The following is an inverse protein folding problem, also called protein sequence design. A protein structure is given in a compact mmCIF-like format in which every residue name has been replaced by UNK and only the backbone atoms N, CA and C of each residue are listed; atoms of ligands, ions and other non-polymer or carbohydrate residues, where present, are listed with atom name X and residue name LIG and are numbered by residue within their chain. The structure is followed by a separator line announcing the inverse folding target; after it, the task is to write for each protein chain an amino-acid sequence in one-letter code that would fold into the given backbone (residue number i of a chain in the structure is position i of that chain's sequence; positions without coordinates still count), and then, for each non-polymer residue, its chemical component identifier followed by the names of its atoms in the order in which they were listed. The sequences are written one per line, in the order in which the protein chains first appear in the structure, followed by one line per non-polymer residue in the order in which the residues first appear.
data_IF_447002422432
#
_entry.id   IF_447002422432
#
_cell.length_a   1.000
_cell.length_b   1.000
_cell.length_c   1.000
_cell.angle_alpha   90.00
_cell.angle_beta   90.00
_cell.angle_gamma   90.00
#
_symmetry.space_group_name_H-M   'P 1'
#
loop_
_entity.id
_entity.type
_entity.pdbx_description
1 polymer ?
#
# COMPACT_ATOMS: atom_id res chain seq x y z
N UNK A 1 15.22 -5.77 -11.84
CA UNK A 1 14.47 -6.10 -11.17
C UNK A 1 13.32 -6.79 -12.03
N UNK A 2 12.85 -8.36 -11.58
CA UNK A 2 11.94 -8.43 -12.02
C UNK A 2 10.35 -8.95 -10.64
N UNK A 3 9.58 -9.03 -11.32
CA UNK A 3 7.98 -9.50 -10.23
C UNK A 3 7.93 -10.30 -10.29
N UNK A 4 7.96 -10.96 -9.03
CA UNK A 4 7.95 -12.64 -8.95
C UNK A 4 6.12 -12.46 -8.71
N UNK A 5 5.53 -12.25 -8.27
CA UNK A 5 3.91 -11.78 -8.35
C UNK A 5 3.39 -10.38 -7.53
N UNK A 6 2.65 -9.94 -8.34
CA UNK A 6 2.24 -8.45 -8.29
C UNK A 6 0.99 -8.15 -7.42
N UNK A 7 0.74 -9.77 -6.86
CA UNK A 7 -0.14 -9.32 -5.94
C UNK A 7 -0.25 -10.22 -4.88
N UNK A 8 0.85 -10.33 -3.99
CA UNK A 8 1.22 -11.52 -2.75
C UNK A 8 0.47 -11.45 -2.08
N UNK A 9 -0.39 -9.71 -1.57
CA UNK A 9 -1.18 -10.34 -0.40
C UNK A 9 -2.17 -9.02 -0.33
N UNK A 10 -3.47 -9.13 0.21
CA UNK A 10 -3.73 -7.81 0.65
C UNK A 10 -3.59 -6.78 1.94
N UNK A 11 -3.62 -6.02 1.84
CA UNK A 11 -3.49 -5.56 3.16
C UNK A 11 -4.31 -4.40 3.75
N UNK A 12 -5.14 -4.30 4.86
CA UNK A 12 -6.20 -2.91 4.97
C UNK A 12 -4.86 -2.00 6.04
N UNK A 13 -5.89 -0.77 5.32
CA UNK A 13 -5.33 0.41 6.08
C UNK A 13 -5.09 0.49 7.63
N UNK A 14 -5.47 -0.48 8.40
CA UNK A 14 -5.33 -0.22 9.70
C UNK A 14 -4.40 -1.36 9.95
N UNK A 15 -3.62 -2.31 9.55
CA UNK A 15 -2.36 -3.27 9.07
C UNK A 15 -1.29 -2.25 8.39
N UNK A 16 -1.78 -1.47 7.39
CA UNK A 16 -0.65 0.04 6.46
C UNK A 16 -0.35 0.89 7.91
N UNK A 17 -1.49 0.90 8.48
CA UNK A 17 -1.39 2.50 9.54
C UNK A 17 -0.67 1.68 10.78
N UNK A 18 -0.80 1.02 11.00
CA UNK A 18 0.24 0.28 12.01
C UNK A 18 1.86 -0.58 11.84
N UNK A 19 1.98 -1.15 10.60
CA UNK A 19 3.55 -0.87 10.02
C UNK A 19 3.93 -0.05 9.89
N UNK A 20 3.90 0.95 9.50
CA UNK A 20 4.51 2.47 9.03
C UNK A 20 4.73 3.14 10.43
N UNK A 21 3.64 2.85 11.61
CA UNK A 21 3.90 3.63 12.64
C UNK A 21 4.95 2.53 13.27
N UNK A 22 5.55 1.25 13.45
CA UNK A 22 6.44 0.88 14.04
C UNK A 22 7.82 0.91 13.07
N UNK A 23 7.77 1.07 11.86
CA UNK A 23 8.73 1.77 11.13
C UNK A 23 9.74 2.67 11.60
N UNK A 24 8.66 3.80 11.46
CA UNK A 24 8.74 5.26 12.16
C UNK A 24 10.02 5.24 13.81
N UNK A 25 8.83 4.42 14.39
CA UNK A 25 9.42 4.22 16.11
C UNK A 25 10.90 3.55 15.83
N UNK A 26 10.69 2.82 15.18
CA UNK A 26 12.14 2.43 14.87
C UNK A 26 13.25 2.82 14.46
N UNK A 27 12.88 4.06 13.83
CA UNK A 27 13.52 5.12 12.88
C UNK A 27 14.29 5.85 13.85
N UNK A 28 13.13 6.16 14.67
CA UNK A 28 13.48 7.32 15.53
C UNK A 28 14.49 6.62 16.72
N UNK A 29 14.04 5.24 17.23
CA UNK A 29 15.21 4.75 18.04
C UNK A 29 15.80 4.52 17.97
N UNK A 30 16.37 4.12 16.29
CA UNK A 30 17.65 3.96 15.94
C UNK A 30 18.41 4.93 15.78
N UNK A 31 17.74 6.15 15.34
CA UNK A 31 18.80 7.59 15.81
C UNK A 31 19.24 8.11 16.92
N UNK A 32 18.17 7.86 18.18
CA UNK A 32 18.61 8.26 19.13
C UNK A 32 19.76 7.58 19.43
N UNK A 33 19.73 5.96 19.34
CA UNK A 33 21.44 5.45 19.46
C UNK A 33 22.25 5.71 19.16
N UNK A 34 22.16 5.96 17.76
CA UNK A 34 23.17 6.77 16.83
C UNK A 34 23.84 7.78 17.49
N UNK A 35 22.69 8.81 17.88
CA UNK A 35 23.30 9.94 18.72
C UNK A 35 23.99 9.48 19.87
N UNK A 36 23.79 8.76 20.88
CA UNK A 36 23.67 8.96 22.07
C UNK A 36 25.77 7.97 22.06
N UNK A 37 25.42 6.83 21.23
CA UNK A 37 27.49 6.38 20.74
C UNK A 37 28.00 7.47 20.60
N UNK A 38 27.46 8.32 19.08
CA UNK A 38 28.79 9.58 18.95
C UNK A 38 29.06 10.20 20.00
N UNK A 39 28.11 10.64 21.12
CA UNK A 39 28.15 11.61 22.42
C UNK A 39 28.99 10.97 23.03
N UNK A 40 29.45 9.78 23.19
CA UNK A 40 30.11 9.01 24.18
C UNK A 40 31.55 8.57 23.36
N UNK A 41 31.42 8.26 22.09
CA UNK A 41 32.55 7.80 21.69
C UNK A 41 33.29 9.59 21.73
N UNK A 42 32.64 10.61 21.28
CA UNK A 42 33.38 11.71 21.40
C UNK A 42 34.30 12.26 22.53
N UNK A 43 33.16 11.97 23.89
CA UNK A 43 33.51 12.00 24.96
C UNK A 43 34.72 10.96 25.76
N UNK A 44 34.82 9.82 24.92
CA UNK A 44 36.08 8.91 25.01
C UNK A 44 37.38 9.32 24.47
N UNK A 45 37.49 10.08 23.40
CA UNK A 45 38.76 10.68 22.92
C UNK A 45 39.19 10.35 22.12
N UNK A 46 38.59 8.85 21.34
CA UNK A 46 39.16 8.11 20.41
C UNK A 46 38.88 8.79 18.81
N UNK A 47 40.04 8.58 17.92
CA UNK A 47 39.91 9.34 16.99
C UNK A 47 38.47 8.79 15.76
N UNK A 48 37.73 9.44 15.52
CA UNK A 48 36.67 9.09 14.48
C UNK A 48 37.32 8.03 13.26
N UNK A 49 37.22 6.36 13.67
CA UNK A 49 37.03 5.81 12.44
C UNK A 49 36.13 5.97 11.27
N UNK A 50 37.03 6.60 10.51
CA UNK A 50 35.84 6.87 9.21
C UNK A 50 35.27 5.57 8.70
N UNK A 51 34.09 5.27 9.20
CA UNK A 51 33.65 4.02 8.78
C UNK A 51 32.77 4.44 7.37
N UNK A 52 33.59 4.87 6.33
CA UNK A 52 33.28 5.10 5.48
C UNK A 52 32.41 3.26 4.58
N UNK A 53 30.88 3.81 4.82
CA UNK A 53 30.66 2.49 4.40
C UNK A 53 29.38 2.32 5.47
N UNK A 54 28.96 1.60 6.73
CA UNK A 54 28.23 0.69 7.49
C UNK A 54 27.77 1.89 8.07
N UNK A 55 27.48 2.95 8.04
CA UNK A 55 26.48 4.12 9.05
C UNK A 55 25.84 4.50 8.08
N UNK A 56 26.01 4.63 6.55
CA UNK A 56 24.57 5.20 5.63
C UNK A 56 23.37 4.08 5.82
N UNK A 57 23.43 2.89 6.12
CA UNK A 57 22.46 2.09 6.16
C UNK A 57 20.85 2.25 6.83
N UNK A 58 21.45 3.09 8.17
CA UNK A 58 20.45 3.09 9.20
C UNK A 58 19.28 4.55 9.04
N UNK A 59 19.69 5.71 7.85
CA UNK A 59 18.91 6.27 8.29
C UNK A 59 17.88 6.24 6.43
N UNK A 60 16.12 6.38 7.05
CA UNK A 60 15.50 6.06 5.73
C UNK A 60 16.21 7.21 4.64
N UNK A 61 15.98 6.66 3.73
CA UNK A 61 15.95 7.68 2.54
C UNK A 61 15.14 9.13 2.30
N UNK A 62 15.42 10.16 1.91
CA UNK A 62 14.38 11.11 2.31
C UNK A 62 13.21 11.17 1.66
N UNK A 63 12.80 10.42 0.18
CA UNK A 63 11.60 10.01 -0.30
C UNK A 63 10.87 8.94 0.56
N UNK A 64 11.51 8.45 1.37
CA UNK A 64 10.64 6.99 1.48
C UNK A 64 10.09 8.05 3.27
N UNK A 65 10.65 8.46 3.98
CA UNK A 65 10.37 9.51 4.99
C UNK A 65 9.18 10.09 4.44
N UNK A 66 8.71 10.79 3.35
CA UNK A 66 8.10 11.91 3.02
C UNK A 66 6.30 10.64 2.86
N UNK A 67 6.90 9.58 2.31
CA UNK A 67 5.50 8.97 1.66
C UNK A 67 5.37 8.57 3.02
N UNK A 68 6.55 7.83 4.08
CA UNK A 68 6.11 7.52 5.48
C UNK A 68 5.22 8.52 6.39
N UNK A 69 5.69 10.18 6.27
CA UNK A 69 4.95 10.64 7.04
C UNK A 69 3.46 10.80 6.19
N UNK A 70 3.44 11.08 5.03
CA UNK A 70 1.85 11.38 4.37
C UNK A 70 1.13 10.63 4.93
N UNK A 71 1.75 9.38 4.27
CA UNK A 71 0.77 8.09 4.74
C UNK A 71 -0.06 8.09 6.04
N UNK A 72 1.06 7.92 6.80
CA UNK A 72 0.37 7.61 8.31
C UNK A 72 -0.40 9.26 8.56
N UNK A 73 -0.25 10.26 7.67
CA UNK A 73 -0.93 11.46 8.23
C UNK A 73 -2.73 11.10 7.70
N UNK A 74 -2.51 10.93 6.04
CA UNK A 74 -3.81 10.30 5.60
C UNK A 74 -4.28 9.36 6.67
N UNK A 75 -3.80 8.19 6.69
CA UNK A 75 -4.18 6.65 7.44
C UNK A 75 -5.20 6.91 9.29
N UNK A 76 -4.28 8.47 9.39
CA UNK A 76 -4.77 8.51 11.06
C UNK A 76 -5.70 10.18 10.76
N UNK A 77 -6.30 10.58 9.76
CA UNK A 77 -6.70 11.47 9.77
C UNK A 77 -8.28 10.99 10.41
N UNK A 78 -8.95 12.34 10.61
CA UNK A 78 -10.14 11.97 12.22
C UNK A 78 -11.31 11.46 11.11
N UNK A 79 -11.83 11.71 9.78
CA UNK A 79 -12.50 11.31 8.46
C UNK A 79 -12.67 9.61 8.35
N UNK A 80 -11.45 8.90 8.53
CA UNK A 80 -11.35 7.87 8.68
C UNK A 80 -11.57 6.42 9.66
N UNK A 81 -12.26 5.53 9.18
CA UNK A 81 -12.31 4.70 10.22
C UNK A 81 -11.27 3.99 11.14
N UNK A 82 -10.20 3.98 10.37
CA UNK A 82 -8.79 3.38 11.12
C UNK A 82 -8.71 3.60 12.53
N UNK A 83 -9.18 5.68 12.81
CA UNK A 83 -8.86 5.46 13.91
C UNK A 83 -10.09 5.31 15.03
N UNK A 84 -10.95 4.36 14.68
CA UNK A 84 -12.04 3.88 15.91
C UNK A 84 -11.49 2.52 15.62
N UNK A 85 -10.83 2.02 14.78
CA UNK A 85 -10.51 0.58 15.12
C UNK A 85 -9.58 -0.10 16.02
N UNK A 86 -9.88 -1.36 16.37
CA UNK A 86 -8.64 -2.29 17.16
C UNK A 86 -8.02 -3.34 16.46
N UNK A 87 -7.36 -4.21 16.44
CA UNK A 87 -6.90 -5.39 15.73
C UNK A 87 -7.94 -6.12 16.40
N UNK A 88 -8.24 -6.32 17.92
CA UNK A 88 -9.25 -7.64 18.07
C UNK A 88 -11.01 -7.02 17.29
N UNK A 89 -11.10 -6.07 17.07
CA UNK A 89 -12.03 -5.80 16.16
C UNK A 89 -11.95 -5.58 15.14
N UNK A 90 -11.07 -5.64 14.14
CA UNK A 90 -10.70 -6.02 12.80
C UNK A 90 -11.23 -7.40 12.41
N UNK A 91 -10.12 -8.01 13.48
CA UNK A 91 -10.41 -9.89 13.61
C UNK A 91 -11.43 -10.34 13.65
N UNK A 92 -12.86 -9.87 15.04
CA UNK A 92 -13.93 -10.28 15.20
C UNK A 92 -15.01 -9.89 13.53
N UNK A 93 -14.73 -8.51 13.68
CA UNK A 93 -15.84 -8.17 12.46
C UNK A 93 -15.55 -8.82 10.85
N UNK A 94 -13.86 -9.34 10.56
CA UNK A 94 -14.00 -10.39 9.85
C UNK A 94 -14.72 -11.78 9.93
N UNK A 95 -14.54 -12.69 10.72
CA UNK A 95 -15.56 -13.67 11.14
C UNK A 95 -16.51 -13.40 11.19
N UNK A 96 -17.01 -12.25 11.70
CA UNK A 96 -18.42 -12.35 11.83
C UNK A 96 -19.05 -12.00 10.29
N UNK A 97 -18.05 -11.73 9.31
CA UNK A 97 -18.69 -11.40 7.76
C UNK A 97 -18.16 -12.70 7.02
N UNK A 98 -18.01 -13.63 8.01
CA UNK A 98 -17.57 -14.87 6.92
C UNK A 98 -19.19 -16.08 6.87
N UNK A 99 -20.27 -15.64 7.50
CA UNK A 99 -21.16 -16.06 6.81
C UNK A 99 -22.28 -15.62 5.81
N UNK A 100 -21.80 -14.46 5.39
CA UNK A 100 -22.17 -13.54 4.43
C UNK A 100 -21.21 -13.58 3.06
N UNK A 101 -21.86 -14.12 2.01
CA UNK A 101 -21.04 -14.38 0.72
C UNK A 101 -20.48 -13.23 0.00
N UNK A 102 -19.75 -12.54 0.74
CA UNK A 102 -18.91 -11.42 0.15
C UNK A 102 -17.30 -11.70 0.09
N UNK A 103 -16.76 -11.43 -0.90
CA UNK A 103 -15.37 -11.90 -1.26
C UNK A 103 -14.45 -11.08 -0.84
N UNK A 104 -13.34 -11.35 -1.14
CA UNK A 104 -12.23 -10.98 -0.38
C UNK A 104 -12.07 -9.45 -0.06
N UNK A 105 -11.69 -9.00 -1.33
CA UNK A 105 -12.26 -7.79 -1.74
C UNK A 105 -13.60 -6.97 -1.18
N UNK A 106 -14.58 -7.67 -1.05
CA UNK A 106 -15.41 -6.44 -0.45
C UNK A 106 -15.20 -6.57 1.01
N UNK A 107 -15.02 -7.77 1.70
CA UNK A 107 -14.68 -7.81 3.53
C UNK A 107 -13.60 -6.66 3.68
N UNK A 108 -12.70 -6.93 2.38
CA UNK A 108 -11.68 -6.01 2.71
C UNK A 108 -12.05 -4.08 2.72
N UNK A 109 -12.88 -4.12 1.57
CA UNK A 109 -13.58 -2.36 1.37
C UNK A 109 -14.49 -2.36 2.94
N UNK A 110 -15.69 -3.03 3.05
CA UNK A 110 -16.13 -3.07 4.57
C UNK A 110 -15.41 -2.71 5.87
N UNK A 111 -13.95 -3.82 6.14
CA UNK A 111 -13.47 -3.44 7.15
C UNK A 111 -12.44 -1.75 6.89
N UNK A 112 -11.92 -1.46 5.46
CA UNK A 112 -11.50 0.13 5.23
C UNK A 112 -12.19 0.51 5.42
N UNK A 113 -13.48 0.90 5.03
CA UNK A 113 -14.78 2.04 5.23
C UNK A 113 -15.53 2.04 6.16
N UNK A 114 -15.72 0.47 6.90
CA UNK A 114 -16.30 0.92 7.79
C UNK A 114 -18.01 1.30 7.70
N UNK A 115 -18.42 0.23 6.90
CA UNK A 115 -19.84 1.52 6.30
C UNK A 115 -20.84 1.14 7.88
N UNK A 116 -21.44 2.02 8.07
CA UNK A 116 -22.60 2.49 9.01
C UNK A 116 -24.33 2.82 8.41
N UNK A 117 -24.14 3.55 7.59
CA UNK A 117 -24.97 3.32 6.75
C UNK A 117 -25.32 2.17 5.64
N UNK A 118 -26.74 2.28 5.07
CA UNK A 118 -27.24 1.37 3.95
C UNK A 118 -26.35 1.63 2.59
N UNK A 119 -26.64 3.30 2.53
CA UNK A 119 -25.99 3.74 0.96
C UNK A 119 -24.59 3.01 1.16
N UNK A 120 -23.98 3.38 2.18
CA UNK A 120 -22.29 3.06 2.01
C UNK A 120 -22.03 1.72 1.69
N UNK A 121 -22.71 0.44 2.13
CA UNK A 121 -22.84 -0.83 1.51
C UNK A 121 -23.17 -1.24 0.01
N UNK A 122 -23.79 -0.39 -0.70
CA UNK A 122 -24.31 -0.15 -2.11
C UNK A 122 -22.96 0.09 -2.92
N UNK A 123 -22.21 0.72 -2.40
CA UNK A 123 -21.13 1.47 -3.11
C UNK A 123 -20.18 0.24 -2.87
N UNK A 124 -20.09 -0.91 -1.82
CA UNK A 124 -19.15 -1.99 -1.61
C UNK A 124 -19.36 -2.91 -2.30
N UNK A 125 -20.61 -3.38 -2.26
CA UNK A 125 -21.33 -4.32 -2.69
C UNK A 125 -22.26 -4.54 -4.16
N UNK A 126 -22.10 -5.09 -5.29
CA UNK A 126 -23.06 -5.01 -6.36
C UNK A 126 -24.40 -6.05 -5.95
N UNK A 127 -25.22 -5.67 -6.75
CA UNK A 127 -26.32 -6.51 -6.91
C UNK A 127 -26.74 -6.75 -5.51
N UNK A 128 -26.62 -5.71 -3.86
CA UNK A 128 -26.91 -6.42 -2.93
C UNK A 128 -28.18 -6.75 -2.22
N UNK A 129 -29.35 -6.40 -2.85
CA UNK A 129 -30.53 -6.89 -2.49
C UNK A 129 -30.62 -8.19 -2.83
N UNK A 130 -30.25 -8.56 -4.59
CA UNK A 130 -30.36 -10.12 -4.43
C UNK A 130 -29.38 -10.96 -3.07
N UNK A 131 -28.30 -10.29 -3.21
CA UNK A 131 -27.15 -11.54 -3.04
C UNK A 131 -27.34 -11.71 -1.01
N UNK A 132 -28.13 -10.21 -0.26
CA UNK A 132 -27.95 -10.34 1.32
C UNK A 132 -29.17 -10.05 1.75
N UNK A 133 -30.50 -9.44 0.86
CA UNK A 133 -32.03 -9.14 0.91
C UNK A 133 -31.70 -8.66 2.55
N UNK A 134 -32.87 -9.03 3.46
CA UNK A 134 -32.89 -8.51 4.85
C UNK A 134 -31.96 -8.41 5.44
N UNK A 135 -30.70 -9.32 5.23
CA UNK A 135 -29.54 -9.12 6.03
C UNK A 135 -28.50 -8.02 6.21
N UNK A 136 -28.77 -7.11 5.60
CA UNK A 136 -27.68 -5.92 5.13
C UNK A 136 -27.89 -5.09 6.60
N UNK A 137 -29.07 -4.97 7.76
CA UNK A 137 -29.35 -4.00 8.54
C UNK A 137 -27.73 -5.23 9.51
N UNK A 138 -27.99 -6.58 9.59
CA UNK A 138 -27.58 -7.13 10.36
C UNK A 138 -25.57 -7.27 10.43
N UNK A 139 -25.21 -6.80 9.23
CA UNK A 139 -23.86 -6.77 8.85
C UNK A 139 -23.21 -4.85 9.41
N UNK A 140 -24.41 -3.88 9.00
CA UNK A 140 -24.06 -2.49 9.87
C UNK A 140 -23.86 -2.28 11.12
N UNK A 141 -25.01 -3.25 12.12
CA UNK A 141 -24.85 -3.61 13.01
C UNK A 141 -23.45 -4.27 13.59
N UNK A 142 -23.21 -5.52 12.60
CA UNK A 142 -21.74 -5.63 13.32
C UNK A 142 -20.81 -5.20 13.23
N UNK A 143 -20.60 -4.41 12.37
CA UNK A 143 -19.78 -2.98 12.00
C UNK A 143 -19.63 -2.39 12.88
N UNK A 144 -20.49 -1.53 13.39
CA UNK A 144 -21.03 -0.70 14.47
C UNK A 144 -20.46 -1.18 15.43
N UNK A 145 -20.44 -2.64 16.31
CA UNK A 145 -20.05 -3.13 17.08
C UNK A 145 -18.74 -3.51 17.41
N UNK A 146 -17.94 -3.89 16.61
CA UNK A 146 -16.35 -3.55 16.10
C UNK A 146 -15.93 -2.60 16.54
N UNK A 147 -16.20 -1.01 16.13
CA UNK A 147 -15.85 0.17 16.00
C UNK A 147 -15.91 0.31 17.69
N UNK A 148 -14.87 0.76 18.33
CA UNK A 148 -14.59 1.88 19.49
C UNK A 148 -14.98 2.93 19.60
N UNK A 149 -15.72 3.51 20.46
CA UNK A 149 -16.81 4.37 21.27
C UNK A 149 -15.82 5.48 21.01
N UNK A 150 -14.84 5.65 21.26
CA UNK A 150 -13.51 6.90 21.53
C UNK A 150 -12.08 6.63 20.61
N UNK A 151 -12.30 7.35 19.81
CA UNK A 151 -10.85 7.66 18.71
C UNK A 151 -9.72 6.88 19.60
N UNK A 152 -8.73 6.34 18.92
CA UNK A 152 -7.64 5.71 19.73
C UNK A 152 -6.75 7.51 19.78
N UNK A 153 -5.68 7.47 21.31
CA UNK A 153 -5.27 8.53 22.19
C UNK A 153 -3.86 8.68 20.59
N UNK A 154 -4.43 10.02 20.28
CA UNK A 154 -3.00 10.56 19.34
C UNK A 154 -1.72 10.10 19.91
N UNK A 155 -0.96 9.11 19.52
CA UNK A 155 0.22 9.37 19.87
C UNK A 155 0.61 9.88 18.69
N UNK A 156 0.91 11.53 19.86
CA UNK A 156 1.87 13.09 19.46
C UNK A 156 3.42 12.42 19.94
N UNK A 157 4.06 12.30 19.13
CA UNK A 157 5.09 13.71 18.99
C UNK A 157 5.45 13.89 17.24
N UNK A 158 5.06 13.99 16.65
CA UNK A 158 5.90 15.20 15.50
C UNK A 158 4.99 16.81 15.91
N UNK A 159 6.08 17.23 15.99
CA UNK A 159 5.53 18.95 15.72
C UNK A 159 5.49 18.71 14.39
N UNK A 160 4.38 19.91 13.97
CA UNK A 160 3.60 20.31 12.60
C UNK A 160 5.26 20.59 11.52
N UNK A 161 5.19 19.75 10.61
CA UNK A 161 6.45 19.92 9.69
C UNK A 161 5.76 21.13 8.88
N UNK A 162 6.38 22.14 8.62
CA UNK A 162 5.39 22.91 7.40
C UNK A 162 5.50 22.40 6.58
N UNK A 163 4.53 22.30 5.89
CA UNK A 163 4.03 21.88 4.70
C UNK A 163 4.87 23.06 3.66
N UNK A 164 6.22 22.54 2.98
CA UNK A 164 6.60 23.24 2.17
C UNK A 164 6.06 23.40 1.36
N UNK A 165 5.23 24.89 1.53
CA UNK A 165 4.75 26.03 0.10
C UNK A 165 5.72 26.01 -0.44
N UNK A 166 6.05 25.99 -1.72
CA UNK A 166 7.02 27.01 -2.57
C UNK A 166 7.04 28.44 -2.20
N UNK A 167 6.70 28.91 -1.16
CA UNK A 167 6.60 30.13 -1.10
C UNK A 167 7.92 30.57 0.06
N UNK A 168 8.77 29.33 0.22
CA UNK A 168 9.49 29.91 1.57
C UNK A 168 11.08 29.73 1.35
N UNK A 169 11.68 29.93 0.09
CA UNK A 169 13.26 29.93 -0.61
C UNK A 169 13.30 31.19 -0.75
N UNK A 170 13.71 32.38 0.55
CA UNK A 170 14.51 33.08 0.66
C UNK A 170 15.50 33.06 -0.53
N UNK A 171 15.53 33.00 -1.91
CA UNK A 171 16.58 33.25 -2.97
C UNK A 171 17.01 34.67 -2.84
N UNK A 172 18.53 34.81 -2.56
CA UNK A 172 18.65 35.90 -3.15
C UNK A 172 18.32 36.56 -4.36
N UNK A 173 17.38 37.38 -4.60
CA UNK A 173 17.38 37.66 -5.83
C UNK A 173 18.52 38.70 -6.44
N UNK A 174 18.95 37.42 -7.37
CA UNK A 174 20.21 37.88 -8.33
C UNK A 174 18.75 38.58 -9.39
N UNK A 175 19.03 39.62 -9.62
CA UNK A 175 18.26 40.28 -10.27
C UNK A 175 18.80 40.49 -11.86
N UNK A 176 18.76 39.27 -12.19
CA UNK A 176 19.62 38.97 -14.17
C UNK A 176 19.07 38.20 -14.49
N UNK A 177 18.28 37.66 -14.69
CA UNK A 177 17.94 36.62 -15.16
C UNK A 177 16.09 37.12 -15.97
N UNK A 178 15.90 38.05 -16.85
CA UNK A 178 14.84 38.49 -17.75
C UNK A 178 15.01 37.43 -18.37
N UNK A 179 13.76 37.15 -19.03
CA UNK A 179 13.45 36.03 -19.68
C UNK A 179 13.95 36.57 -21.44
N UNK A 180 14.11 36.17 -22.36
CA UNK A 180 13.95 36.60 -23.58
C UNK A 180 12.88 36.35 -24.04
N UNK A 181 12.09 37.20 -24.64
CA UNK A 181 11.20 37.48 -25.55
C UNK A 181 11.13 36.23 -26.36
N UNK A 182 9.57 35.79 -26.41
CA UNK A 182 10.08 34.32 -27.27
C UNK A 182 9.15 34.67 -29.00
N UNK A 183 10.84 34.89 -29.47
CA UNK A 183 10.39 35.47 -31.03
C UNK A 183 11.84 35.28 -31.84
N UNK A 184 12.36 33.56 -31.79
CA UNK A 184 13.50 32.91 -32.66
C UNK A 184 12.90 31.88 -33.05
N UNK A 185 12.96 31.25 -34.32
CA UNK A 185 12.37 30.03 -34.97
C UNK A 185 13.55 28.95 -34.54
N UNK A 186 13.17 27.77 -34.18
CA UNK A 186 13.99 26.45 -33.88
C UNK A 186 14.98 26.20 -35.25
N UNK A 187 16.03 26.35 -35.28
CA UNK A 187 17.50 25.81 -35.50
C UNK A 187 17.70 24.03 -34.51
N UNK A 188 17.42 23.00 -35.26
CA UNK A 188 18.18 21.85 -34.31
C UNK A 188 19.44 21.20 -34.60
N UNK A 189 19.84 21.43 -33.64
CA UNK A 189 21.08 20.34 -34.02
C UNK A 189 21.73 19.05 -33.14
N UNK A 190 22.38 18.26 -33.29
CA UNK A 190 22.36 16.85 -33.06
C UNK A 190 23.17 16.37 -31.80
N UNK A 191 22.45 15.15 -31.12
CA UNK A 191 23.49 14.74 -29.62
C UNK A 191 24.40 14.30 -30.07
N UNK A 192 25.50 14.65 -29.25
CA UNK A 192 26.67 13.55 -29.64
C UNK A 192 26.61 12.34 -28.06
N UNK A 193 26.20 11.27 -28.09
CA UNK A 193 26.48 10.12 -27.01
C UNK A 193 28.12 9.97 -26.46
N UNK A 194 28.28 9.89 -25.66
CA UNK A 194 29.73 8.78 -25.12
C UNK A 194 29.51 8.85 -23.38
N UNK A 195 29.36 7.62 -23.35
CA UNK A 195 30.30 7.19 -21.94
C UNK A 195 29.48 6.38 -21.00
N UNK A 196 28.91 5.01 -21.73
CA UNK A 196 28.71 4.17 -20.84
C UNK A 196 29.09 2.91 -20.70
N UNK A 197 30.26 2.17 -21.00
CA UNK A 197 31.22 1.46 -20.68
C UNK A 197 32.37 0.89 -20.11
N UNK A 198 32.14 0.39 -18.65
CA UNK A 198 33.17 -0.25 -17.59
C UNK A 198 32.88 -0.61 -16.83
N UNK A 199 32.99 -2.03 -16.45
CA UNK A 199 32.49 -2.65 -15.10
C UNK A 199 31.31 -2.90 -15.01
N UNK A 200 31.61 -4.95 -15.33
CA UNK A 200 30.88 -5.79 -14.77
C UNK A 200 31.26 -7.03 -14.96
N UNK A 201 31.60 -7.94 -13.90
CA UNK A 201 32.32 -9.44 -14.21
C UNK A 201 31.14 -9.66 -13.74
N UNK A 202 30.53 -10.94 -14.02
CA UNK A 202 29.36 -11.94 -14.25
C UNK A 202 30.40 -12.85 -13.32
N UNK A 203 29.14 -13.66 -12.13
CA UNK A 203 29.37 -14.71 -11.53
C UNK A 203 27.74 -15.49 -11.95
N UNK A 204 27.85 -16.47 -12.81
CA UNK A 204 27.07 -17.62 -13.45
C UNK A 204 26.65 -18.69 -12.10
N UNK A 205 25.98 -18.70 -10.68
CA UNK A 205 25.44 -19.62 -10.60
C UNK A 205 24.51 -20.54 -10.68
N UNK A 206 24.16 -21.84 -11.16
CA UNK A 206 23.20 -22.37 -11.54
C UNK A 206 22.01 -22.94 -11.02
N UNK A 207 20.89 -23.47 -11.62
CA UNK A 207 19.70 -23.80 -11.16
C UNK A 207 19.87 -25.42 -10.52
N UNK A 208 19.07 -25.59 -9.63
CA UNK A 208 18.43 -26.69 -9.43
C UNK A 208 16.68 -26.79 -8.32
N UNK A 209 16.15 -27.16 -9.71
CA UNK A 209 15.46 -28.55 -9.47
C UNK A 209 14.57 -28.58 -8.57
N UNK A 210 13.25 -28.49 -8.64
CA UNK A 210 12.65 -29.42 -7.68
C UNK A 210 11.18 -29.43 -9.24
N UNK A 211 10.83 -30.41 -9.51
CA UNK A 211 9.42 -30.86 -10.54
C UNK A 211 7.93 -30.62 -9.34
N UNK A 212 6.99 -30.12 -9.90
CA UNK A 212 6.04 -30.80 -10.76
C UNK A 212 5.14 -31.73 -9.86
N UNK A 213 4.27 -30.76 -9.63
CA UNK A 213 3.11 -31.72 -9.35
C UNK A 213 1.88 -30.33 -9.72
N UNK A 214 1.51 -30.59 -10.95
CA UNK A 214 0.39 -29.76 -12.19
C UNK A 214 -0.71 -31.27 -12.21
N UNK A 215 -1.83 -31.23 -11.58
CA UNK A 215 -3.52 -31.20 -12.08
C UNK A 215 -3.59 -30.68 -13.17
N UNK A 216 -4.07 -31.27 -14.24
CA UNK A 216 -3.90 -31.10 -15.30
C UNK A 216 -6.01 -30.14 -15.47
N UNK A 217 -6.08 -29.15 -15.92
CA UNK A 217 -6.98 -28.49 -15.86
C UNK A 217 -8.15 -28.93 -17.16
N UNK A 218 -9.75 -28.79 -16.80
CA UNK A 218 -10.45 -29.27 -18.29
C UNK A 218 -9.80 -28.17 -19.75
N UNK A 219 -9.80 -28.95 -20.54
CA UNK A 219 -9.98 -28.47 -22.16
C UNK A 219 -11.45 -28.25 -21.95
N UNK A 220 -11.39 -26.63 -22.10
CA UNK A 220 -12.59 -25.90 -23.07
C UNK A 220 -12.87 -26.47 -24.81
N UNK A 221 -14.01 -27.07 -24.66
CA UNK A 221 -14.29 -27.16 -26.40
C UNK A 221 -14.73 -26.36 -27.27
N UNK A 222 -14.13 -26.11 -28.03
CA UNK A 222 -14.78 -25.02 -29.42
C UNK A 222 -15.88 -25.34 -30.03
N UNK A 223 -16.62 -24.33 -30.75
CA UNK A 223 -17.93 -24.15 -30.62
C UNK A 223 -18.72 -24.92 -31.77
N UNK A 224 -18.01 -26.06 -32.49
CA UNK A 224 -18.33 -26.73 -33.60
C UNK A 224 -18.45 -28.11 -33.11
N UNK A 225 -18.95 -28.72 -31.52
CA UNK A 225 -19.54 -30.06 -31.07
C UNK A 225 -21.32 -30.05 -30.76
N UNK A 226 -21.68 -29.74 -31.38
CA UNK A 226 -23.32 -29.58 -31.34
C UNK A 226 -24.12 -30.66 -32.54
N UNK A 227 -24.36 -31.96 -31.49
CA UNK A 227 -24.73 -32.74 -31.87
C UNK A 227 -26.56 -32.52 -32.03
N UNK A 228 -27.47 -32.56 -32.44
CA UNK A 228 -28.96 -31.93 -32.12
C UNK A 228 -29.29 -33.24 -31.21
N UNK A 229 -30.58 -32.55 -30.61
CA UNK A 229 -31.17 -33.55 -29.13
C UNK A 229 -31.34 -34.31 -29.37
N UNK A 230 -32.28 -35.54 -28.89
CA UNK A 230 -33.29 -36.41 -29.33
C UNK A 230 -34.48 -36.08 -28.85
N UNK A 231 -35.18 -36.35 -29.67
CA UNK A 231 -36.66 -36.26 -29.86
C UNK A 231 -36.94 -37.34 -28.55
N UNK A 232 -37.54 -36.49 -27.58
CA UNK A 232 -38.28 -37.19 -26.17
C UNK A 232 -39.95 -37.14 -26.17
N UNK A 233 -40.45 -38.07 -26.69
CA UNK A 233 -41.81 -38.83 -27.03
C UNK A 233 -42.84 -38.45 -25.85
N UNK A 234 -44.11 -37.43 -26.22
CA UNK A 234 -44.49 -36.36 -25.02
C UNK A 234 -45.77 -38.12 -24.58
N UNK A 235 -45.38 -38.74 -23.61
CA UNK A 235 -46.40 -40.00 -23.07
C UNK A 235 -47.97 -39.03 -22.46
N UNK A 236 -49.09 -39.02 -23.26
CA UNK A 236 -50.15 -38.43 -22.60
C UNK A 236 -51.22 -39.24 -23.13
N UNK A 237 -52.02 -39.77 -22.50
CA UNK A 237 -53.11 -40.44 -22.16
C UNK A 237 -53.26 -42.01 -21.51
N UNK A 238 -54.49 -41.96 -21.08
CA UNK A 238 -55.40 -41.51 -20.47
C UNK A 238 -55.68 -42.27 -19.22
#
# INVERSE_FOLDING_TARGET
MEVVNPRAALLSNFEVLTLLRELENDHITRAKVAVRVKKEEDAAGHPARSTGGDAAFGEPSQNLRTVEVEAIQYLSADYLPTARQTPEGITKLVKELAPYDLTKAEKLQVVNLAPTLPVELYVIVEELEDRLGDRMEEILDRVKSTLSAAPAPRTQPVEAYPVLRPSDESFPLNESLMYPDETEPYQGETVKSNALSRFLPETRIAASSYDDDIRPTPRVKSPDDLSPPPEVFTLNQR
#
